data_IF_669290488188
#
_entry.id   IF_669290488188
#
_cell.length_a   1.000
_cell.length_b   1.000
_cell.length_c   1.000
_cell.angle_alpha   90.00
_cell.angle_beta   90.00
_cell.angle_gamma   90.00
#
_symmetry.space_group_name_H-M   'P 1'
#
loop_
_entity.id
_entity.type
_entity.pdbx_description
1 polymer ?
#
# COMPACT_ATOMS: atom_id res chain seq x y z
N UNK A 1 7.06 7.61 2.82
CA UNK A 1 5.71 8.81 3.94
C UNK A 1 6.44 8.75 5.45
N UNK A 2 6.56 9.65 6.05
CA UNK A 2 6.44 9.32 7.81
C UNK A 2 5.65 9.97 8.30
N UNK A 3 4.45 9.42 9.01
CA UNK A 3 3.93 10.59 10.03
C UNK A 3 4.60 10.29 11.52
N UNK A 4 4.88 10.82 11.98
CA UNK A 4 5.51 10.88 13.77
C UNK A 4 4.49 10.97 14.77
N UNK A 5 4.29 9.97 15.74
CA UNK A 5 3.11 9.83 16.65
C UNK A 5 3.38 11.19 17.56
N UNK A 6 1.58 11.56 17.88
CA UNK A 6 1.65 12.94 18.57
C UNK A 6 0.64 12.87 19.73
N UNK A 7 -0.34 13.55 20.15
CA UNK A 7 -0.80 13.50 21.59
C UNK A 7 -2.14 12.86 20.79
N UNK A 8 -2.88 12.65 19.50
CA UNK A 8 -4.20 13.27 18.79
C UNK A 8 -3.56 11.96 17.56
N UNK A 9 -2.70 11.59 17.42
CA UNK A 9 -2.89 10.99 15.97
C UNK A 9 -1.43 9.43 16.09
N UNK A 10 -1.88 8.22 15.84
CA UNK A 10 -0.59 7.73 15.81
C UNK A 10 0.33 7.76 14.71
N UNK A 11 1.47 6.82 15.10
CA UNK A 11 2.49 6.83 13.96
C UNK A 11 2.33 5.95 12.87
N UNK A 12 2.68 6.25 11.51
CA UNK A 12 2.67 5.66 10.94
C UNK A 12 4.24 5.62 9.54
N UNK A 13 4.13 4.44 8.82
CA UNK A 13 4.96 4.40 7.64
C UNK A 13 4.57 4.12 6.80
N UNK A 14 4.27 4.60 5.57
CA UNK A 14 3.92 4.36 4.01
C UNK A 14 5.20 4.13 3.06
N UNK A 15 5.78 3.68 2.58
CA UNK A 15 6.98 3.09 1.63
C UNK A 15 6.78 4.43 0.31
N UNK A 16 5.79 4.15 -0.14
CA UNK A 16 5.52 5.50 -1.42
C UNK A 16 4.31 5.84 -1.24
N UNK A 17 4.16 7.23 -1.73
CA UNK A 17 2.53 7.74 -1.27
C UNK A 17 2.73 9.03 -2.49
N UNK A 18 1.38 8.90 -3.56
CA UNK A 18 1.28 9.58 -4.21
C UNK A 18 0.07 10.29 -4.16
N UNK A 19 -0.21 11.59 -4.06
CA UNK A 19 -1.36 12.38 -3.91
C UNK A 19 -1.41 13.42 -4.95
N UNK A 20 -2.47 12.78 -5.85
CA UNK A 20 -2.85 13.82 -7.15
C UNK A 20 -3.84 14.72 -7.13
N UNK A 21 -3.59 16.04 -7.83
CA UNK A 21 -4.76 17.09 -7.65
C UNK A 21 -5.92 16.95 -7.44
N UNK A 22 -6.64 16.06 -8.01
CA UNK A 22 -7.83 15.54 -7.80
C UNK A 22 -8.78 14.64 -6.68
N UNK A 23 -7.49 14.36 -5.72
CA UNK A 23 -7.76 14.32 -4.03
C UNK A 23 -8.10 12.49 -4.29
N UNK A 24 -7.20 11.75 -5.29
CA UNK A 24 -7.08 10.58 -5.20
C UNK A 24 -5.60 10.47 -4.30
N UNK A 25 -5.47 9.55 -3.20
CA UNK A 25 -4.13 9.03 -2.75
C UNK A 25 -3.45 7.73 -2.71
N UNK A 26 -2.89 7.20 -3.90
CA UNK A 26 -2.32 5.93 -3.99
C UNK A 26 -1.59 5.66 -2.73
N UNK A 27 -1.58 4.79 -2.42
CA UNK A 27 -0.83 4.33 -1.03
C UNK A 27 -0.04 3.19 -1.29
N UNK A 28 1.48 3.19 -1.61
CA UNK A 28 1.52 2.36 -2.39
C UNK A 28 2.68 1.65 -1.05
N UNK A 29 2.38 0.06 -0.58
CA UNK A 29 3.52 -0.70 0.31
C UNK A 29 4.24 -1.59 -0.85
N UNK A 30 5.43 -1.80 -0.32
CA UNK A 30 6.35 -2.91 -1.04
C UNK A 30 6.69 -3.75 -0.31
N UNK A 31 6.89 -4.90 -0.79
CA UNK A 31 7.13 -5.85 -0.02
C UNK A 31 7.98 -7.23 -0.63
N UNK A 32 9.47 -6.88 -0.42
CA UNK A 32 10.57 -7.79 -0.84
C UNK A 32 10.50 -9.04 -0.15
N UNK A 33 9.69 -10.15 -0.28
CA UNK A 33 9.77 -11.30 0.22
C UNK A 33 10.34 -12.42 -0.54
N UNK A 34 10.88 -13.61 -0.01
CA UNK A 34 11.34 -14.69 -1.11
C UNK A 34 10.32 -15.44 -1.00
N UNK A 35 9.18 -15.40 -0.23
CA UNK A 35 8.38 -16.57 -0.37
C UNK A 35 6.64 -15.21 -1.08
N UNK A 36 5.72 -15.94 -1.39
CA UNK A 36 4.45 -15.28 -2.04
C UNK A 36 4.04 -14.05 -0.54
N UNK A 37 3.28 -13.12 -0.94
CA UNK A 37 2.47 -12.30 0.02
C UNK A 37 1.51 -13.22 0.29
N UNK A 38 1.03 -13.17 1.66
CA UNK A 38 -0.08 -13.54 2.66
C UNK A 38 -0.79 -12.32 2.45
N UNK A 39 -2.44 -12.85 2.79
CA UNK A 39 -3.25 -12.19 3.11
C UNK A 39 -3.17 -11.31 4.42
N UNK A 40 -2.40 -11.16 5.20
CA UNK A 40 -1.20 -10.64 6.35
C UNK A 40 -1.05 -9.47 5.65
N UNK A 41 -0.96 -8.68 4.62
CA UNK A 41 -0.28 -7.43 4.13
C UNK A 41 -1.44 -6.67 3.89
N UNK A 42 -2.30 -6.94 3.91
CA UNK A 42 -3.76 -6.67 4.10
C UNK A 42 -4.14 -5.74 5.03
N UNK A 43 -4.16 -6.38 6.24
CA UNK A 43 -4.45 -6.43 7.44
C UNK A 43 -3.50 -4.88 8.31
N UNK A 44 -2.19 -5.22 7.31
CA UNK A 44 -1.09 -4.30 7.94
C UNK A 44 -1.58 -2.69 7.42
N UNK A 45 -1.65 -3.15 5.70
CA UNK A 45 -2.07 -1.89 5.00
C UNK A 45 -3.31 -0.71 6.24
N UNK A 46 -4.45 -1.90 5.69
CA UNK A 46 -5.28 -1.11 6.74
C UNK A 46 -4.97 -0.37 8.14
N UNK A 47 -4.31 -0.99 8.56
CA UNK A 47 -3.67 -0.38 10.22
C UNK A 47 -2.52 1.09 9.53
N UNK A 48 -1.83 0.83 8.76
CA UNK A 48 -1.39 2.00 7.93
C UNK A 48 -2.70 3.41 7.73
N UNK A 49 -3.36 2.76 7.10
CA UNK A 49 -4.23 3.64 6.72
C UNK A 49 -5.30 3.97 7.91
N UNK A 50 -5.86 3.55 8.60
CA UNK A 50 -6.52 3.92 9.66
C UNK A 50 -5.16 5.02 10.77
N UNK A 51 -4.32 4.94 10.82
CA UNK A 51 -3.70 5.64 10.93
C UNK A 51 -3.08 6.87 10.67
N UNK A 52 -2.91 7.03 9.46
CA UNK A 52 -2.70 7.90 8.64
C UNK A 52 -3.48 9.05 8.46
N UNK A 53 -3.16 10.29 8.83
CA UNK A 53 -3.86 11.25 8.86
C UNK A 53 -4.22 11.99 7.37
N UNK A 54 -4.90 11.94 6.51
CA UNK A 54 -5.02 12.85 5.53
C UNK A 54 -6.52 13.67 5.74
N UNK A 55 -7.28 14.46 4.69
CA UNK A 55 -7.92 15.39 4.29
C UNK A 55 -8.70 14.45 4.01
N UNK A 56 -10.10 14.68 4.79
CA UNK A 56 -11.58 13.54 5.08
C UNK A 56 -11.92 13.17 3.07
N UNK A 57 -11.68 13.65 2.19
CA UNK A 57 -11.96 14.20 0.82
C UNK A 57 -11.63 13.42 0.32
N UNK A 58 -10.24 12.57 0.49
CA UNK A 58 -9.50 11.75 -0.35
C UNK A 58 -10.16 10.44 -0.92
N UNK A 59 -10.04 10.11 -1.31
CA UNK A 59 -9.84 8.54 -2.58
C UNK A 59 -8.67 7.93 -1.81
N UNK A 60 -8.36 7.08 -1.62
CA UNK A 60 -7.29 6.22 -0.81
C UNK A 60 -7.77 5.08 -1.85
N UNK A 61 -6.05 4.88 -2.53
CA UNK A 61 -6.33 3.75 -3.38
C UNK A 61 -4.80 2.53 -3.14
N UNK A 62 -5.51 1.78 -2.17
CA UNK A 62 -4.14 1.04 -1.78
C UNK A 62 -3.37 -0.19 -3.19
N UNK A 63 -2.01 0.21 -3.15
CA UNK A 63 -1.57 -0.40 -4.11
C UNK A 63 -0.16 -1.22 -3.30
N UNK A 64 0.13 -2.61 -4.03
CA UNK A 64 0.75 -3.65 -3.63
C UNK A 64 1.84 -3.11 -4.28
N UNK A 65 3.40 -3.58 -4.14
CA UNK A 65 4.75 -3.89 -4.79
C UNK A 65 5.18 -5.09 -4.23
N UNK A 66 5.08 -6.02 -4.95
CA UNK A 66 6.21 -7.40 -4.50
C UNK A 66 7.03 -7.68 -5.49
N UNK A 67 7.85 -8.93 -5.02
CA UNK A 67 8.31 -9.72 -5.60
C UNK A 67 7.77 -10.77 -5.38
N UNK A 68 8.59 -12.33 -6.17
CA UNK A 68 8.31 -13.32 -5.69
C UNK A 68 6.52 -14.14 -5.85
N UNK A 69 5.83 -13.07 -6.73
CA UNK A 69 4.22 -13.48 -6.48
C UNK A 69 3.26 -12.54 -5.53
N UNK A 70 2.29 -13.49 -5.46
CA UNK A 70 1.11 -12.89 -4.28
C UNK A 70 0.40 -13.88 -3.86
N UNK A 71 -0.32 -14.29 -2.75
CA UNK A 71 -1.29 -15.88 -2.43
C UNK A 71 -2.78 -15.17 -3.38
N UNK A 72 -3.30 -16.01 -3.70
CA UNK A 72 -4.42 -15.77 -4.89
C UNK A 72 -5.17 -15.20 -4.08
N UNK A 73 -5.73 -15.40 -2.74
CA UNK A 73 -6.69 -14.79 -1.55
C UNK A 73 -6.50 -13.55 -1.57
N UNK A 74 -5.56 -12.75 -2.07
CA UNK A 74 -4.99 -11.39 -1.52
C UNK A 74 -5.50 -10.92 -3.17
N UNK A 75 -5.41 -11.76 -4.23
CA UNK A 75 -5.71 -11.24 -5.07
C UNK A 75 -7.53 -10.76 -6.01
N UNK A 76 -8.12 -12.46 -5.12
CA UNK A 76 -9.32 -11.96 -4.89
C UNK A 76 -9.98 -11.38 -4.22
N UNK A 77 -8.94 -10.82 -3.03
CA UNK A 77 -9.62 -9.86 -1.95
C UNK A 77 -10.08 -8.34 -2.28
N UNK A 78 -9.85 -8.19 -3.57
CA UNK A 78 -10.30 -7.25 -4.43
C UNK A 78 -9.44 -5.56 -3.74
N UNK A 79 -8.83 -6.19 -2.30
CA UNK A 79 -8.38 -4.84 -1.28
C UNK A 79 -7.52 -3.98 -2.18
N UNK A 80 -6.53 -4.22 -3.25
CA UNK A 80 -5.86 -3.66 -3.98
C UNK A 80 -5.93 -3.07 -4.92
N UNK A 81 -5.87 -2.04 -5.33
CA UNK A 81 -6.46 -1.47 -6.34
C UNK A 81 -5.51 -1.73 -7.42
N UNK A 82 -4.08 -1.97 -7.16
CA UNK A 82 -3.07 -2.66 -8.51
C UNK A 82 -2.23 -4.23 -7.64
N UNK A 83 -1.95 -4.39 -7.62
CA UNK A 83 -1.02 -5.31 -7.46
C UNK A 83 0.58 -5.51 -8.93
N UNK A 84 1.54 -4.86 -8.17
CA UNK A 84 2.40 -4.62 -9.37
C UNK A 84 3.67 -6.15 -8.74
N UNK A 85 3.85 -6.63 -10.06
CA UNK A 85 5.33 -7.65 -9.81
C UNK A 85 6.37 -6.43 -10.30
N UNK A 86 7.03 -6.10 -9.40
CA UNK A 86 8.45 -5.64 -9.26
C UNK A 86 9.62 -5.94 -10.47
N UNK A 87 9.65 -6.93 -11.45
CA UNK A 87 9.84 -7.50 -12.26
C UNK A 87 9.63 -7.19 -13.40
N UNK A 88 8.18 -6.49 -13.57
CA UNK A 88 7.92 -6.26 -14.44
C UNK A 88 8.49 -4.53 -14.75
N UNK A 89 8.92 -4.26 -14.03
CA UNK A 89 9.51 -2.73 -13.85
C UNK A 89 10.80 -2.73 -14.77
N UNK A 90 11.50 -4.16 -13.83
CA UNK A 90 12.86 -4.19 -14.33
C UNK A 90 13.29 -4.59 -15.94
N UNK A 91 12.38 -4.90 -16.48
CA UNK A 91 12.32 -5.22 -18.03
C UNK A 91 11.59 -4.79 -19.05
N UNK A 92 12.65 -3.24 -19.75
CA UNK A 92 12.59 -2.93 -20.55
C UNK A 92 11.65 -3.67 -21.75
N UNK A 93 10.81 -3.31 -21.93
CA UNK A 93 10.25 -3.48 -23.54
C UNK A 93 11.01 -3.19 -25.06
#
# INVERSE_FOLDING_TARGET
>A
FFQRKANDRQGCQIDYMIQTKFGTCYLCEIKFNSQEITKSVIDEVKQKIKSLALPKNMSIRPVLIHVNGVDESVLESDFFSSIIDFNDLLHKH
#
